data_IF_805480113054
#
_entry.id   IF_805480113054
#
_cell.length_a   1.000
_cell.length_b   1.000
_cell.length_c   1.000
_cell.angle_alpha   90.00
_cell.angle_beta   90.00
_cell.angle_gamma   90.00
#
_symmetry.space_group_name_H-M   'P 1'
#
loop_
_entity.id
_entity.type
_entity.pdbx_description
1 polymer ?
#
# COMPACT_ATOMS: atom_id res chain seq x y z
N UNK A 1 12.43 2.95 -1.16
CA UNK A 1 12.37 1.25 -1.57
C UNK A 1 13.53 0.96 -0.56
N UNK A 2 14.63 1.20 0.14
CA UNK A 2 15.89 0.83 0.11
C UNK A 2 15.54 0.87 1.85
N UNK A 3 14.74 1.36 3.29
CA UNK A 3 14.21 0.62 3.96
C UNK A 3 13.43 -0.59 4.09
N UNK A 4 12.58 -0.49 3.17
CA UNK A 4 11.19 -1.96 3.27
C UNK A 4 12.09 -3.05 2.98
N UNK A 5 13.20 -2.86 1.82
CA UNK A 5 13.85 -4.45 1.46
C UNK A 5 14.70 -4.75 2.48
N UNK A 6 15.31 -3.73 3.15
CA UNK A 6 16.66 -4.13 4.39
C UNK A 6 15.05 -4.42 5.24
N UNK A 7 14.30 -3.90 5.83
CA UNK A 7 13.95 -4.82 6.94
C UNK A 7 12.51 -5.98 6.67
N UNK A 8 12.25 -6.37 5.32
CA UNK A 8 12.35 -7.39 5.17
C UNK A 8 12.98 -8.52 5.22
N UNK A 9 14.69 -7.90 4.81
CA UNK A 9 15.65 -9.23 4.64
C UNK A 9 16.14 -9.02 6.36
N UNK A 10 16.23 -8.27 7.12
CA UNK A 10 16.49 -8.16 8.86
C UNK A 10 15.14 -9.29 9.15
N UNK A 11 14.12 -9.11 8.90
CA UNK A 11 13.12 -9.89 9.27
C UNK A 11 13.06 -11.59 8.56
N UNK A 12 13.68 -11.79 7.67
CA UNK A 12 13.57 -13.17 7.03
C UNK A 12 12.40 -13.46 6.09
N UNK A 13 11.62 -12.21 6.09
CA UNK A 13 10.61 -12.28 4.88
C UNK A 13 11.03 -12.30 3.73
N UNK A 14 10.52 -13.12 2.93
CA UNK A 14 10.32 -13.25 1.72
C UNK A 14 9.07 -12.47 0.97
N UNK A 15 10.10 -11.81 -0.11
CA UNK A 15 9.40 -10.77 -0.91
C UNK A 15 9.47 -10.52 -2.21
N UNK A 16 9.01 -9.96 -2.91
CA UNK A 16 9.04 -9.38 -4.50
C UNK A 16 8.86 -8.36 -4.94
N UNK A 17 9.71 -7.45 -5.80
CA UNK A 17 9.56 -6.35 -6.25
C UNK A 17 8.56 -6.20 -7.40
N UNK A 18 8.10 -5.64 -7.84
CA UNK A 18 6.80 -5.45 -8.84
C UNK A 18 6.93 -3.87 -9.14
N UNK A 19 7.87 -3.65 -10.29
CA UNK A 19 7.47 -2.05 -10.69
C UNK A 19 6.60 -1.91 -11.67
N UNK A 20 5.54 -0.96 -11.50
CA UNK A 20 4.57 -0.40 -12.34
C UNK A 20 5.30 -0.17 -14.07
N UNK A 21 4.91 -0.65 -14.93
CA UNK A 21 5.55 -0.42 -16.45
C UNK A 21 4.56 0.85 -16.40
N UNK A 22 3.81 1.62 -15.75
CA UNK A 22 3.67 3.02 -16.30
C UNK A 22 2.84 2.95 -17.59
N UNK A 23 1.65 2.32 -18.00
CA UNK A 23 1.19 1.88 -19.07
C UNK A 23 -0.11 1.91 -19.28
N UNK A 24 -1.10 2.11 -17.71
CA UNK A 24 -1.91 2.04 -16.89
C UNK A 24 -2.17 3.06 -15.90
N UNK A 25 -3.09 3.16 -15.34
CA UNK A 25 -2.97 3.73 -13.54
C UNK A 25 -2.79 3.12 -12.72
N UNK A 26 -1.92 3.51 -11.63
CA UNK A 26 -1.46 2.62 -10.65
C UNK A 26 -2.59 1.73 -10.29
N UNK A 27 -3.70 1.78 -9.66
CA UNK A 27 -4.79 1.06 -9.32
C UNK A 27 -4.75 -0.07 -10.32
N UNK A 28 -5.10 0.28 -11.59
CA UNK A 28 -5.46 -0.84 -12.59
C UNK A 28 -3.89 -1.53 -12.88
N UNK A 29 -2.94 -1.47 -12.67
CA UNK A 29 -1.60 -2.38 -12.94
C UNK A 29 -1.57 -2.94 -11.73
N UNK A 30 -1.91 -2.57 -9.92
CA UNK A 30 -1.90 -3.30 -8.58
C UNK A 30 -2.71 -4.31 -8.92
N UNK A 31 -3.90 -3.92 -9.37
CA UNK A 31 -5.44 -4.98 -9.75
C UNK A 31 -4.82 -6.67 -10.38
N UNK A 32 -4.65 -6.05 -12.14
CA UNK A 32 -3.74 -6.51 -12.59
C UNK A 32 -2.97 -7.66 -12.23
N UNK A 33 -1.93 -7.01 -11.80
CA UNK A 33 -0.81 -7.94 -10.86
C UNK A 33 -1.40 -8.82 -10.09
N UNK A 34 -2.44 -8.27 -9.27
CA UNK A 34 -2.42 -9.50 -7.98
C UNK A 34 -3.34 -10.32 -8.69
N UNK A 35 -3.93 -10.53 -10.13
CA UNK A 35 -5.09 -11.71 -10.44
C UNK A 35 -4.09 -12.42 -11.04
N UNK A 36 -2.83 -11.73 -11.53
CA UNK A 36 -1.62 -12.37 -12.34
C UNK A 36 -1.24 -13.68 -11.51
N UNK A 37 -0.65 -13.11 -10.03
CA UNK A 37 -0.03 -13.84 -9.28
C UNK A 37 -1.16 -15.08 -8.48
N UNK A 38 -2.37 -14.86 -9.34
CA UNK A 38 -3.42 -15.23 -7.73
C UNK A 38 -3.56 -14.91 -6.50
N UNK A 39 -3.23 -13.46 -6.28
CA UNK A 39 -3.04 -12.88 -5.51
C UNK A 39 -4.54 -13.37 -3.86
N UNK A 40 -3.95 -13.58 -2.70
CA UNK A 40 -5.25 -14.18 -1.59
C UNK A 40 -5.42 -12.69 -1.43
N UNK A 41 -4.94 -11.80 -1.22
CA UNK A 41 -5.39 -10.30 -0.90
C UNK A 41 -4.80 -9.36 -1.33
N UNK A 42 -4.69 -8.47 -1.33
CA UNK A 42 -4.52 -6.99 -1.73
C UNK A 42 -4.40 -6.08 -0.46
N UNK A 43 -3.05 -5.48 0.12
CA UNK A 43 -3.41 -4.67 1.15
C UNK A 43 -3.21 -3.20 0.48
N UNK A 44 -3.81 -2.44 1.49
CA UNK A 44 -3.58 -0.71 0.79
C UNK A 44 -3.63 0.33 2.20
N UNK A 45 -2.81 0.64 1.78
CA UNK A 45 -3.27 2.00 3.09
C UNK A 45 -3.76 3.42 2.70
N UNK A 46 -4.96 4.03 3.61
CA UNK A 46 -5.94 4.87 3.29
C UNK A 46 -4.72 6.34 2.99
N UNK A 47 -4.98 7.20 2.16
CA UNK A 47 -4.65 8.03 1.88
C UNK A 47 -5.19 9.41 3.46
N UNK A 48 -4.47 10.54 3.67
CA UNK A 48 -4.49 11.11 4.72
C UNK A 48 -4.81 12.68 3.56
N UNK A 49 -5.44 13.39 3.36
CA UNK A 49 -5.60 14.49 3.24
C UNK A 49 -5.17 15.78 4.03
N UNK A 50 -4.39 16.36 3.70
CA UNK A 50 -3.93 17.43 4.43
C UNK A 50 -5.19 18.71 4.94
N UNK A 51 -5.81 18.91 4.19
CA UNK A 51 -7.04 19.95 4.47
C UNK A 51 -8.20 19.12 5.37
N UNK A 52 -8.52 17.76 5.41
CA UNK A 52 -9.36 17.23 6.09
C UNK A 52 -9.02 16.06 7.16
N UNK A 53 -8.66 16.16 8.51
CA UNK A 53 -8.55 15.62 9.75
C UNK A 53 -8.36 14.55 9.87
N UNK A 54 -9.33 13.99 8.73
CA UNK A 54 -9.89 12.43 8.75
C UNK A 54 -9.19 11.79 7.35
N UNK A 55 -9.49 10.41 7.65
CA UNK A 55 -8.95 9.35 6.73
C UNK A 55 -10.02 9.11 5.27
N UNK A 56 -9.57 9.52 4.31
CA UNK A 56 -10.49 9.45 2.74
C UNK A 56 -9.81 8.67 1.96
N UNK A 57 -10.45 7.46 1.48
CA UNK A 57 -10.34 6.92 0.33
C UNK A 57 -10.14 7.59 -1.04
N UNK A 58 -9.30 7.87 -1.37
CA UNK A 58 -8.69 8.56 -3.19
C UNK A 58 -9.38 7.64 -3.95
N UNK A 59 -8.90 7.94 -5.30
CA UNK A 59 -9.66 7.63 -6.58
C UNK A 59 -8.55 6.01 -6.73
N UNK A 60 -7.78 5.78 -6.53
CA UNK A 60 -6.90 5.04 -6.43
C UNK A 60 -7.34 3.79 -5.63
N UNK A 61 -7.18 3.58 -4.51
CA UNK A 61 -7.95 3.04 -3.36
C UNK A 61 -9.35 2.58 -3.36
N UNK A 62 -10.40 3.41 -4.02
CA UNK A 62 -11.88 3.02 -3.87
C UNK A 62 -11.60 2.20 -5.94
N UNK A 63 -10.82 2.31 -6.20
CA UNK A 63 -10.69 1.81 -7.57
C UNK A 63 -10.36 0.33 -7.24
N UNK A 64 -9.36 0.51 -6.25
CA UNK A 64 -8.36 -1.44 -5.92
C UNK A 64 -9.21 -2.14 -5.55
N UNK A 65 -10.04 -1.14 -4.09
CA UNK A 65 -11.33 -2.03 -3.76
C UNK A 65 -12.57 -2.68 -4.57
N UNK A 66 -12.72 -1.94 -5.38
CA UNK A 66 -13.91 -2.03 -6.36
C UNK A 66 -13.27 -3.32 -7.69
N UNK A 67 -12.04 -3.68 -7.27
CA UNK A 67 -11.42 -4.49 -8.30
C UNK A 67 -12.02 -5.60 -8.95
N UNK A 68 -12.49 -5.85 -10.04
CA UNK A 68 -12.95 -6.40 -10.89
C UNK A 68 -12.92 -7.79 -10.78
N UNK A 69 -11.45 -8.18 -10.21
CA UNK A 69 -11.42 -9.91 -10.16
C UNK A 69 -11.95 -10.34 -8.80
N UNK A 70 -12.50 -9.32 -7.81
CA UNK A 70 -13.14 -9.77 -6.63
C UNK A 70 -11.87 -10.17 -5.81
N UNK A 71 -10.64 -9.86 -5.65
CA UNK A 71 -9.88 -10.31 -4.44
C UNK A 71 -9.92 -9.16 -3.57
N UNK A 72 -10.20 -10.20 -2.26
CA UNK A 72 -10.21 -9.03 -0.95
C UNK A 72 -9.14 -8.59 -0.95
N UNK A 73 -9.55 -6.96 -0.20
CA UNK A 73 -8.92 -5.99 0.04
C UNK A 73 -8.80 -5.55 1.20
N UNK A 74 -7.76 -5.71 2.24
CA UNK A 74 -7.47 -4.60 3.63
C UNK A 74 -7.20 -3.00 3.10
N UNK A 75 -7.69 -2.88 4.17
CA UNK A 75 -7.25 -1.04 3.90
C UNK A 75 -7.25 -0.96 5.42
N UNK A 76 -5.50 -0.37 5.76
CA UNK A 76 -5.23 -0.06 6.65
C UNK A 76 -5.02 1.75 6.95
N UNK A 77 -5.83 1.67 8.16
CA UNK A 77 -5.05 3.78 8.31
C UNK A 77 -4.12 3.46 8.93
N UNK A 78 -3.09 4.69 8.31
CA UNK A 78 -1.77 4.74 8.78
C UNK A 78 -1.84 5.44 9.93
N UNK A 79 -1.41 5.02 11.16
CA UNK A 79 -0.98 5.61 12.70
C UNK A 79 -0.16 6.38 12.76
N UNK A 80 -0.66 7.65 13.13
CA UNK A 80 -0.02 8.63 13.76
C UNK A 80 1.22 8.71 14.79
N UNK A 81 0.70 8.15 15.79
CA UNK A 81 0.76 7.96 17.02
C UNK A 81 2.59 7.24 17.03
N UNK A 82 2.71 6.22 16.09
CA UNK A 82 4.23 5.38 15.53
C UNK A 82 5.05 6.36 15.44
N UNK A 83 4.53 7.61 14.47
CA UNK A 83 5.38 8.53 14.20
C UNK A 83 6.00 9.20 15.15
N UNK A 84 5.21 9.70 16.34
CA UNK A 84 5.86 10.23 17.45
C UNK A 84 6.50 10.08 18.79
N UNK A 85 7.01 8.38 18.15
CA UNK A 85 7.57 7.48 19.44
C UNK A 85 8.69 7.25 18.50
N UNK A 86 9.24 7.53 17.06
CA UNK A 86 10.02 6.43 16.61
C UNK A 86 11.15 7.42 14.91
N UNK A 87 10.42 8.32 15.11
CA UNK A 87 11.15 8.90 13.91
C UNK A 87 11.50 10.47 13.95
N UNK A 88 11.53 11.06 15.10
CA UNK A 88 11.73 12.62 15.15
C UNK A 88 12.69 13.10 16.69
N UNK A 89 13.26 12.01 16.86
CA UNK A 89 14.28 11.80 18.12
C UNK A 89 15.57 12.33 17.97
N UNK A 90 16.06 13.68 17.99
CA UNK A 90 17.44 14.08 17.54
C UNK A 90 18.30 13.70 16.69
N UNK A 91 18.97 14.52 15.84
CA UNK A 91 20.09 15.58 14.98
C UNK A 91 19.67 16.74 15.53
#
# INVERSE_FOLDING_TARGET
MVFCKKFFEEKGIDYELSLSEGKGSFAQETINFADNIEAAAIIIMTTRDIAFHDYILGANEQQIIANSYKVPVMVINPRTDLMKYGYGGGF
#
